data_IF_055111099291
#
_entry.id   IF_055111099291
#
_cell.length_a   1.000
_cell.length_b   1.000
_cell.length_c   1.000
_cell.angle_alpha   90.00
_cell.angle_beta   90.00
_cell.angle_gamma   90.00
#
_symmetry.space_group_name_H-M   'P 1'
#
loop_
_entity.id
_entity.type
_entity.pdbx_description
1 polymer ?
#
# COMPACT_ATOMS: atom_id res chain seq x y z
N UNK A 1 32.59 10.05 13.37
CA UNK A 1 32.57 11.24 14.64
C UNK A 1 33.78 10.52 15.44
N UNK A 2 34.48 12.44 15.93
CA UNK A 2 35.56 11.69 16.64
C UNK A 2 35.27 11.97 18.71
N UNK A 3 35.51 10.71 18.63
CA UNK A 3 35.50 10.60 20.03
C UNK A 3 35.92 11.33 20.91
N UNK A 4 35.08 12.31 22.06
CA UNK A 4 35.96 13.38 22.80
C UNK A 4 35.49 12.78 23.73
N UNK A 5 36.89 12.29 24.39
CA UNK A 5 36.87 11.68 26.01
C UNK A 5 36.39 12.56 27.23
N UNK A 6 36.74 13.95 26.76
CA UNK A 6 36.09 15.10 28.06
C UNK A 6 35.77 16.33 27.25
N UNK A 7 34.70 16.26 27.88
CA UNK A 7 33.56 17.65 27.69
C UNK A 7 33.85 19.15 28.02
N UNK A 8 33.36 19.62 26.70
CA UNK A 8 34.37 20.86 26.66
C UNK A 8 33.32 22.00 27.35
N UNK A 9 32.22 22.05 27.67
CA UNK A 9 31.47 22.32 28.49
C UNK A 9 31.66 22.28 29.82
N UNK A 10 31.57 21.58 30.55
CA UNK A 10 31.83 21.32 32.21
C UNK A 10 33.27 20.62 32.68
N UNK A 11 34.19 20.57 31.25
CA UNK A 11 35.65 20.03 31.78
C UNK A 11 35.43 18.30 32.47
N UNK A 12 34.22 17.77 32.83
CA UNK A 12 34.35 16.29 33.38
C UNK A 12 34.89 15.19 32.12
N UNK A 13 35.29 14.12 32.48
CA UNK A 13 35.70 12.53 31.76
C UNK A 13 34.09 12.21 31.85
N UNK A 14 34.20 11.23 30.73
CA UNK A 14 32.77 10.02 30.79
C UNK A 14 31.33 10.96 31.09
N UNK A 15 31.40 12.19 30.86
CA UNK A 15 29.99 12.58 30.99
C UNK A 15 29.40 13.02 30.02
N UNK A 16 29.27 12.76 29.05
CA UNK A 16 28.46 12.32 27.91
C UNK A 16 27.28 11.05 27.99
N UNK A 17 26.25 10.90 28.09
CA UNK A 17 25.46 10.29 27.86
C UNK A 17 24.58 10.21 26.54
N UNK A 18 24.61 8.91 26.10
CA UNK A 18 24.10 8.78 24.95
C UNK A 18 22.59 9.24 24.76
N UNK A 19 22.67 10.59 24.79
CA UNK A 19 20.55 10.71 24.32
C UNK A 19 20.58 10.19 22.66
N UNK A 20 19.66 8.87 22.36
CA UNK A 20 18.90 9.08 21.19
C UNK A 20 18.64 10.46 20.83
N UNK A 21 19.37 11.24 19.93
CA UNK A 21 18.86 12.42 18.72
C UNK A 21 17.88 11.97 18.12
N UNK A 22 16.62 11.39 18.73
CA UNK A 22 15.67 11.36 17.21
C UNK A 22 15.44 12.71 16.83
N UNK A 23 16.14 12.95 15.45
CA UNK A 23 16.14 13.97 14.77
C UNK A 23 14.92 14.14 14.19
N UNK A 24 13.85 15.28 15.26
CA UNK A 24 13.13 16.28 14.49
C UNK A 24 12.92 16.46 13.12
N UNK A 25 13.50 15.83 11.98
CA UNK A 25 13.23 16.28 10.63
C UNK A 25 12.10 15.83 10.65
N UNK A 26 11.42 17.01 9.55
CA UNK A 26 10.19 16.63 9.69
C UNK A 26 9.32 15.22 9.46
N UNK A 27 8.79 14.93 10.74
CA UNK A 27 8.15 13.44 10.37
C UNK A 27 7.38 13.04 10.10
N UNK A 28 6.89 12.75 8.89
CA UNK A 28 5.02 12.56 8.20
C UNK A 28 5.36 10.98 8.87
N UNK A 29 5.78 10.62 9.61
CA UNK A 29 6.04 9.20 10.90
C UNK A 29 5.76 9.77 11.97
N UNK A 30 5.72 11.02 12.57
CA UNK A 30 5.57 11.23 13.70
C UNK A 30 3.53 11.12 14.14
N UNK A 31 2.57 11.21 13.19
CA UNK A 31 1.02 11.29 13.21
C UNK A 31 0.50 9.59 13.44
N UNK A 32 1.44 8.84 13.75
CA UNK A 32 0.83 7.17 13.74
C UNK A 32 1.30 6.90 15.56
N UNK A 33 0.94 7.85 16.61
CA UNK A 33 0.88 7.84 17.90
C UNK A 33 -0.32 6.07 17.73
N UNK A 34 0.20 4.91 17.63
CA UNK A 34 -0.37 4.09 18.50
C UNK A 34 -0.57 3.97 20.06
N UNK A 35 -1.59 4.39 20.35
CA UNK A 35 -1.61 5.00 21.98
C UNK A 35 -1.82 3.04 22.12
N UNK A 36 -0.51 2.87 22.59
CA UNK A 36 0.26 1.60 22.64
C UNK A 36 0.67 0.82 23.82
N UNK A 37 -0.70 0.90 24.16
CA UNK A 37 -0.89 -0.04 25.58
C UNK A 37 -1.48 -1.15 25.42
N UNK A 38 -0.29 -2.33 25.63
CA UNK A 38 -1.15 -3.65 25.44
C UNK A 38 -2.32 -4.21 26.54
N UNK A 39 -3.26 -4.30 25.09
CA UNK A 39 -4.27 -4.75 25.81
C UNK A 39 -4.54 -6.76 25.44
N UNK A 40 -5.17 -6.82 26.55
CA UNK A 40 -5.51 -8.61 26.67
C UNK A 40 -6.19 -8.72 25.32
N UNK A 41 -6.71 -9.61 24.44
CA UNK A 41 -7.02 -9.94 23.50
C UNK A 41 -8.62 -9.76 23.44
N UNK A 42 -9.08 -10.53 24.63
CA UNK A 42 -10.34 -10.43 25.61
C UNK A 42 -10.78 -9.01 25.26
N UNK A 43 -10.19 -8.17 25.63
CA UNK A 43 -10.51 -6.72 25.82
C UNK A 43 -10.64 -5.70 24.68
N UNK A 44 -9.86 -6.07 23.77
CA UNK A 44 -10.25 -5.82 22.10
C UNK A 44 -11.45 -5.89 21.93
N UNK A 45 -12.08 -4.56 21.62
CA UNK A 45 -13.71 -4.72 20.98
C UNK A 45 -13.64 -5.40 19.62
N UNK A 46 -14.43 -6.52 19.05
CA UNK A 46 -14.80 -6.62 17.56
C UNK A 46 -15.13 -5.72 17.06
N UNK A 47 -14.52 -4.86 16.15
CA UNK A 47 -15.08 -4.25 15.21
C UNK A 47 -15.40 -5.02 13.99
N UNK A 48 -17.03 -5.02 14.26
CA UNK A 48 -17.78 -5.84 12.84
C UNK A 48 -16.83 -5.28 11.71
N UNK A 49 -15.80 -6.78 11.69
CA UNK A 49 -15.41 -6.78 10.56
C UNK A 49 -15.88 -7.35 9.23
N UNK A 50 -16.83 -6.76 8.48
CA UNK A 50 -17.63 -6.54 7.35
C UNK A 50 -16.74 -6.91 6.11
N UNK A 51 -16.63 -8.17 5.70
CA UNK A 51 -15.71 -8.50 4.64
C UNK A 51 -17.09 -7.71 3.46
N UNK A 52 -16.15 -7.70 2.61
CA UNK A 52 -16.64 -7.13 1.29
C UNK A 52 -15.72 -7.99 0.24
N UNK A 53 -17.14 -9.09 -0.21
CA UNK A 53 -17.06 -9.88 -1.25
C UNK A 53 -16.45 -9.32 -2.88
N UNK A 54 -15.72 -9.91 -3.00
CA UNK A 54 -14.87 -9.42 -4.46
C UNK A 54 -15.52 -10.05 -5.49
N UNK A 55 -16.74 -11.44 -5.49
CA UNK A 55 -17.15 -11.93 -6.37
C UNK A 55 -16.42 -12.39 -7.44
N UNK A 56 -15.33 -12.81 -6.77
CA UNK A 56 -14.79 -14.21 -7.32
C UNK A 56 -13.65 -14.85 -6.36
N UNK A 57 -14.66 -16.28 -6.50
CA UNK A 57 -14.53 -17.04 -4.87
C UNK A 57 -12.90 -17.29 -5.14
N UNK A 58 -12.01 -17.39 -5.88
CA UNK A 58 -10.56 -18.03 -5.37
C UNK A 58 -9.96 -16.67 -4.72
N UNK A 59 -10.15 -15.42 -5.21
CA UNK A 59 -9.73 -14.63 -4.73
C UNK A 59 -10.31 -14.16 -2.89
N UNK A 60 -11.54 -14.39 -2.67
CA UNK A 60 -12.04 -14.37 -1.99
C UNK A 60 -11.78 -15.47 -0.60
N UNK A 61 -11.26 -16.55 -1.34
CA UNK A 61 -10.83 -17.56 -0.43
C UNK A 61 -9.71 -17.45 0.24
N UNK A 62 -8.82 -16.67 -0.48
CA UNK A 62 -7.38 -16.78 -0.04
C UNK A 62 -7.54 -15.13 1.17
N UNK A 63 -8.53 -14.51 0.61
CA UNK A 63 -8.67 -13.22 1.42
C UNK A 63 -9.74 -13.67 2.91
N UNK A 64 -9.88 -14.74 3.17
CA UNK A 64 -10.13 -15.59 4.38
C UNK A 64 -12.06 -15.13 3.83
N UNK A 65 -12.81 -15.18 2.78
CA UNK A 65 -13.96 -14.66 2.73
C UNK A 65 -13.97 -13.41 2.37
N UNK A 66 -13.31 -12.35 2.12
CA UNK A 66 -13.38 -10.78 1.33
C UNK A 66 -12.25 -9.95 1.93
N UNK A 67 -12.42 -9.05 1.57
CA UNK A 67 -11.50 -7.59 1.87
C UNK A 67 -12.42 -6.86 3.21
N UNK A 68 -11.10 -7.03 3.83
CA UNK A 68 -11.13 -5.68 4.89
C UNK A 68 -11.04 -4.86 5.22
N UNK A 69 -12.17 -4.26 6.05
CA UNK A 69 -11.40 -2.73 5.68
C UNK A 69 -10.44 -2.16 6.53
N UNK A 70 -9.60 -1.12 5.27
CA UNK A 70 -8.15 -0.80 6.41
C UNK A 70 -7.27 -1.81 5.86
N UNK A 71 -7.48 -2.84 5.17
CA UNK A 71 -6.39 -4.07 4.57
C UNK A 71 -6.02 -2.90 3.59
N UNK A 72 -4.39 -3.85 3.22
CA UNK A 72 -3.31 -3.62 2.50
C UNK A 72 -2.88 -4.98 2.16
N UNK A 73 -3.08 -5.08 0.67
CA UNK A 73 -2.94 -6.45 -0.11
C UNK A 73 -2.30 -5.90 -1.14
N UNK A 74 -1.27 -7.11 -1.32
CA UNK A 74 -0.43 -6.80 -2.46
C UNK A 74 -0.49 -7.85 -3.27
N UNK A 75 -0.41 -7.48 -4.79
CA UNK A 75 -0.34 -8.41 -5.31
C UNK A 75 0.35 -8.54 -6.58
N UNK A 76 1.44 -9.67 -6.18
CA UNK A 76 2.93 -10.40 -7.09
C UNK A 76 2.68 -11.03 -7.59
N UNK A 77 3.32 -11.29 -8.74
CA UNK A 77 3.57 -11.89 -9.83
C UNK A 77 4.48 -11.79 -11.28
N UNK A 78 5.04 -12.33 -12.02
CA UNK A 78 5.44 -11.85 -13.00
C UNK A 78 4.68 -11.24 -14.34
N UNK A 79 5.58 -10.42 -14.93
CA UNK A 79 4.85 -9.72 -16.37
C UNK A 79 3.65 -10.59 -17.02
N UNK A 80 2.59 -9.99 -17.23
CA UNK A 80 1.50 -10.68 -18.41
C UNK A 80 0.65 -11.62 -17.53
N UNK A 81 0.98 -11.96 -16.31
CA UNK A 81 0.26 -13.28 -15.27
C UNK A 81 -1.18 -12.81 -15.53
N UNK A 82 -1.51 -11.74 -15.41
CA UNK A 82 -2.98 -11.31 -15.41
C UNK A 82 -3.09 -10.55 -14.23
N UNK A 83 -2.58 -10.11 -13.42
CA UNK A 83 -2.78 -9.27 -11.99
C UNK A 83 -3.36 -7.80 -12.36
N UNK A 84 -3.34 -6.96 -13.55
CA UNK A 84 -4.08 -5.76 -13.92
C UNK A 84 -5.26 -6.63 -14.27
N UNK A 85 -5.58 -7.65 -15.27
CA UNK A 85 -6.87 -7.98 -15.49
C UNK A 85 -7.94 -8.40 -14.41
N UNK A 86 -6.87 -9.18 -13.38
CA UNK A 86 -7.49 -9.75 -11.92
C UNK A 86 -8.40 -8.77 -11.18
N UNK A 87 -7.03 -7.23 -11.05
CA UNK A 87 -7.52 -6.38 -10.45
C UNK A 87 -8.90 -5.79 -11.22
N UNK A 88 -8.85 -5.50 -12.17
CA UNK A 88 -9.85 -4.92 -12.73
C UNK A 88 -11.25 -5.19 -12.99
N UNK A 89 -11.03 -6.76 -12.81
CA UNK A 89 -12.34 -7.89 -12.36
C UNK A 89 -12.72 -7.53 -11.39
N UNK A 90 -11.97 -7.53 -10.15
CA UNK A 90 -12.64 -7.28 -8.74
C UNK A 90 -13.19 -5.96 -8.42
N UNK A 91 -12.60 -5.07 -9.43
CA UNK A 91 -12.78 -2.82 -9.64
C UNK A 91 -14.33 -3.25 -9.78
N UNK A 92 -14.66 -3.57 -11.11
CA UNK A 92 -15.86 -4.15 -11.85
C UNK A 92 -16.80 -4.44 -11.12
N UNK A 93 -16.55 -5.37 -10.28
CA UNK A 93 -17.62 -6.19 -9.32
C UNK A 93 -17.91 -5.37 -8.34
N UNK A 94 -16.88 -5.07 -7.74
CA UNK A 94 -17.60 -4.06 -6.59
C UNK A 94 -18.09 -3.06 -7.11
N UNK A 95 -17.58 -2.13 -7.76
CA UNK A 95 -18.13 -1.20 -8.79
C UNK A 95 -19.77 -1.36 -9.30
N UNK A 96 -20.46 -2.49 -9.68
CA UNK A 96 -21.55 -3.14 -9.96
C UNK A 96 -22.22 -3.51 -8.77
N UNK A 97 -22.01 -3.44 -7.07
CA UNK A 97 -22.62 -3.60 -6.34
C UNK A 97 -22.83 -1.80 -5.36
N UNK A 98 -22.04 -1.01 -6.39
CA UNK A 98 -22.95 0.07 -6.36
C UNK A 98 -21.53 1.40 -5.57
N UNK A 99 -20.42 0.37 -5.24
CA UNK A 99 -19.34 0.96 -4.60
C UNK A 99 -18.42 1.83 -5.05
N UNK A 100 -17.77 2.98 -4.65
CA UNK A 100 -16.63 3.44 -5.99
C UNK A 100 -15.65 3.01 -5.37
N UNK A 101 -15.19 2.66 -6.56
CA UNK A 101 -13.68 2.09 -6.81
C UNK A 101 -12.82 2.97 -7.43
N UNK A 102 -11.47 2.86 -7.22
CA UNK A 102 -10.41 4.01 -7.77
C UNK A 102 -9.35 2.68 -8.35
N UNK A 103 -9.07 2.56 -9.41
CA UNK A 103 -7.76 2.42 -9.84
C UNK A 103 -6.94 3.41 -10.69
N UNK A 104 -5.64 3.52 -10.17
CA UNK A 104 -4.68 3.82 -10.55
C UNK A 104 -3.91 3.48 -10.73
N UNK A 105 -3.28 4.32 -12.08
CA UNK A 105 -1.97 3.43 -13.14
C UNK A 105 -1.04 4.35 -12.86
N UNK A 106 -0.09 3.76 -13.19
CA UNK A 106 1.54 4.80 -13.30
C UNK A 106 1.84 4.10 -14.42
N UNK A 107 1.60 2.70 -15.36
CA UNK A 107 2.34 2.21 -16.34
C UNK A 107 1.42 2.59 -17.70
N UNK A 108 -0.23 2.44 -17.75
CA UNK A 108 -1.05 2.38 -18.63
C UNK A 108 -1.80 3.49 -18.84
N UNK A 109 -2.02 4.44 -19.72
CA UNK A 109 -2.52 5.04 -19.69
C UNK A 109 -4.47 5.01 -19.92
N UNK A 110 -4.84 5.69 -19.70
CA UNK A 110 -6.51 6.14 -19.31
C UNK A 110 -7.28 5.23 -20.50
N UNK A 111 -6.69 5.55 -21.68
CA UNK A 111 -7.69 4.33 -23.30
C UNK A 111 -7.51 3.23 -23.17
N UNK A 112 -5.55 2.91 -22.78
CA UNK A 112 -5.80 1.39 -22.73
C UNK A 112 -6.49 0.62 -21.80
N UNK A 113 -6.47 1.31 -20.34
CA UNK A 113 -7.26 0.52 -19.15
C UNK A 113 -9.15 0.74 -19.62
N UNK A 114 -9.17 1.38 -20.34
CA UNK A 114 -10.60 1.37 -20.94
C UNK A 114 -10.46 0.33 -21.60
N UNK A 115 -9.87 0.06 -23.04
CA UNK A 115 -9.51 -0.73 -24.10
C UNK A 115 -9.98 -2.43 -23.26
N UNK A 116 -9.01 -2.87 -22.15
CA UNK A 116 -8.85 -3.83 -21.70
C UNK A 116 -10.24 -4.37 -20.71
N UNK A 117 -10.88 -2.85 -20.26
CA UNK A 117 -12.16 -2.59 -19.23
C UNK A 117 -13.21 -3.88 -20.61
N UNK A 118 -13.18 -3.47 -21.47
CA UNK A 118 -14.26 -3.66 -22.66
C UNK A 118 -14.42 -5.06 -22.79
N UNK A 119 -12.96 -5.22 -23.72
CA UNK A 119 -12.29 -6.68 -23.84
C UNK A 119 -12.63 -7.75 -22.59
N UNK A 120 -12.79 -7.21 -21.23
CA UNK A 120 -13.43 -8.16 -20.27
C UNK A 120 -14.84 -8.06 -19.60
N UNK A 121 -15.10 -7.33 -20.43
CA UNK A 121 -16.43 -6.76 -19.80
C UNK A 121 -16.92 -6.00 -18.57
N UNK A 122 -15.52 -5.25 -18.00
CA UNK A 122 -15.38 -5.05 -16.97
C UNK A 122 -16.02 -3.03 -17.05
N UNK A 123 -16.76 -2.79 -17.62
CA UNK A 123 -17.15 -1.39 -17.57
C UNK A 123 -18.52 -1.18 -16.47
N UNK A 124 -18.30 -0.13 -15.57
CA UNK A 124 -18.90 0.23 -14.59
C UNK A 124 -19.02 1.98 -14.18
N UNK A 125 -19.93 2.39 -14.31
CA UNK A 125 -19.97 3.64 -13.50
C UNK A 125 -19.30 4.32 -12.63
N UNK A 126 -19.44 3.40 -11.66
CA UNK A 126 -18.57 3.77 -10.42
C UNK A 126 -16.81 3.12 -9.97
N UNK A 127 -16.49 3.14 -11.37
CA UNK A 127 -15.00 2.45 -11.53
C UNK A 127 -14.16 3.66 -11.87
N UNK A 128 -13.67 4.63 -11.22
CA UNK A 128 -12.86 5.75 -11.51
C UNK A 128 -11.06 5.37 -12.31
N UNK A 129 -10.94 6.20 -12.89
CA UNK A 129 -9.56 5.73 -13.50
C UNK A 129 -8.68 7.10 -13.24
N UNK A 130 -7.82 7.08 -12.87
CA UNK A 130 -6.47 7.54 -12.28
C UNK A 130 -5.21 7.32 -12.93
N UNK A 131 -4.88 8.17 -13.92
CA UNK A 131 -3.18 8.70 -14.07
C UNK A 131 -2.62 8.92 -13.66
N UNK A 132 -1.67 8.81 -12.49
CA UNK A 132 -0.85 9.22 -11.45
C UNK A 132 0.44 8.10 -10.98
N UNK A 133 1.48 9.09 -10.62
CA UNK A 133 2.70 8.42 -10.04
C UNK A 133 3.03 9.09 -8.80
N UNK A 134 2.56 10.36 -8.81
CA UNK A 134 2.80 10.96 -7.33
C UNK A 134 2.15 10.30 -6.21
N UNK A 135 2.29 10.06 -5.30
CA UNK A 135 1.99 9.74 -3.75
C UNK A 135 1.03 10.73 -3.81
N UNK A 136 1.78 12.28 -3.08
CA UNK A 136 0.67 13.07 -2.28
C UNK A 136 -0.61 13.26 -3.93
N UNK A 137 -0.61 13.16 -4.85
CA UNK A 137 -1.73 13.54 -5.46
C UNK A 137 -3.11 12.52 -5.88
N UNK A 138 -2.02 11.00 -5.45
CA UNK A 138 -3.41 10.15 -5.44
C UNK A 138 -3.78 10.04 -3.80
N UNK A 139 -3.16 10.57 -3.32
CA UNK A 139 -3.94 10.35 -1.56
C UNK A 139 -5.15 11.94 -1.91
N UNK A 140 -4.23 12.97 -2.66
CA UNK A 140 -5.26 13.85 -2.33
C UNK A 140 -6.71 13.51 -3.21
N UNK A 141 -6.52 13.02 -4.35
CA UNK A 141 -8.14 12.19 -5.62
C UNK A 141 -8.65 10.71 -4.37
N UNK A 142 -7.83 10.15 -3.48
CA UNK A 142 -8.78 9.48 -2.68
C UNK A 142 -9.31 9.92 -1.59
N UNK A 143 -9.12 11.52 -1.46
CA UNK A 143 -9.72 11.85 -0.51
C UNK A 143 -10.87 12.80 -0.97
N UNK A 144 -10.89 13.21 -2.46
CA UNK A 144 -11.89 13.67 -3.28
C UNK A 144 -13.09 13.11 -3.61
N UNK A 145 -12.63 11.86 -4.15
CA UNK A 145 -13.37 10.90 -4.80
C UNK A 145 -14.36 10.09 -3.09
N UNK A 146 -13.58 9.56 -2.34
CA UNK A 146 -13.76 8.89 -1.37
C UNK A 146 -14.23 7.60 -1.71
N UNK A 147 -13.14 6.74 -2.36
CA UNK A 147 -13.65 5.34 -2.70
C UNK A 147 -13.76 4.61 -1.47
N UNK A 148 -14.62 3.41 -1.58
CA UNK A 148 -14.41 2.31 -0.87
C UNK A 148 -13.13 1.48 -0.52
N UNK A 149 -12.71 1.27 -1.81
CA UNK A 149 -11.47 0.39 -1.78
C UNK A 149 -10.49 0.98 -3.20
N UNK A 150 -9.32 1.24 -3.47
CA UNK A 150 -8.49 1.56 -4.41
C UNK A 150 -7.66 0.56 -4.59
N UNK A 151 -7.16 0.65 -5.58
CA UNK A 151 -5.71 -0.17 -6.70
C UNK A 151 -4.41 0.59 -6.77
N UNK A 152 -3.37 0.36 -7.03
CA UNK A 152 -2.38 0.80 -7.20
C UNK A 152 -1.89 0.02 -8.40
N UNK A 153 -1.57 0.22 -9.55
CA UNK A 153 -0.96 -0.81 -10.47
C UNK A 153 -0.11 0.43 -11.14
N UNK A 154 1.51 0.27 -11.34
CA UNK A 154 1.58 -0.90 -10.08
C UNK A 154 2.37 0.11 -9.17
N UNK A 155 2.92 -0.73 -7.92
CA UNK A 155 3.25 0.43 -6.78
C UNK A 155 4.92 0.59 -6.77
N UNK A 156 5.33 0.14 -7.79
CA UNK A 156 6.74 0.39 -8.45
C UNK A 156 7.00 1.83 -9.24
N UNK A 157 5.80 2.12 -9.64
CA UNK A 157 6.23 3.29 -10.47
C UNK A 157 5.47 4.65 -9.73
N UNK A 158 4.71 4.52 -8.56
CA UNK A 158 4.76 5.72 -7.70
C UNK A 158 5.89 5.90 -6.65
N UNK A 159 5.97 7.42 -6.83
CA UNK A 159 7.24 8.17 -5.99
C UNK A 159 6.57 9.41 -5.02
N UNK A 160 7.45 8.92 -3.91
CA UNK A 160 6.91 10.19 -2.82
C UNK A 160 7.73 11.50 -2.99
N UNK A 161 7.44 12.58 -3.45
CA UNK A 161 8.36 14.10 -3.81
C UNK A 161 9.52 14.18 -2.72
N UNK A 162 9.69 13.40 -1.54
CA UNK A 162 10.21 14.06 -0.38
C UNK A 162 11.58 13.39 -0.77
N UNK A 163 11.58 11.95 -1.31
CA UNK A 163 12.99 11.32 -1.80
C UNK A 163 13.63 11.75 -2.69
N UNK A 164 14.60 11.66 -2.61
CA UNK A 164 15.44 12.01 -3.71
C UNK A 164 16.31 10.49 -4.55
N UNK A 165 15.44 9.61 -3.98
CA UNK A 165 15.81 8.16 -4.85
C UNK A 165 15.13 8.17 -6.11
N UNK A 166 15.44 7.47 -6.97
CA UNK A 166 14.74 7.33 -8.28
C UNK A 166 13.73 6.36 -7.92
N UNK A 167 12.33 6.54 -8.58
CA UNK A 167 11.09 6.15 -8.57
C UNK A 167 11.28 4.00 -8.62
N UNK A 168 10.76 3.45 -8.18
CA UNK A 168 10.69 2.16 -8.83
C UNK A 168 12.16 1.65 -7.31
N UNK A 169 12.49 2.09 -7.48
CA UNK A 169 14.19 1.82 -6.19
C UNK A 169 13.39 1.52 -4.67
N UNK A 170 14.23 0.45 -4.46
CA UNK A 170 13.80 -0.31 -2.99
C UNK A 170 13.33 0.52 -2.42
N UNK A 171 13.93 2.01 -1.79
CA UNK A 171 13.53 3.11 -0.79
C UNK A 171 12.38 3.94 -1.18
N UNK A 172 11.87 4.17 -2.31
CA UNK A 172 10.83 4.29 -3.42
C UNK A 172 9.80 3.49 -2.85
N UNK A 173 10.06 2.18 -3.23
CA UNK A 173 9.00 1.51 -3.01
C UNK A 173 8.58 1.07 -1.90
N UNK A 174 9.40 0.89 -0.69
CA UNK A 174 9.13 0.68 0.91
C UNK A 174 8.73 1.81 1.60
N UNK A 175 8.72 2.99 0.89
CA UNK A 175 8.60 4.22 1.30
C UNK A 175 6.93 4.78 1.42
N UNK A 176 6.30 4.42 -0.46
CA UNK A 176 4.99 4.58 -1.05
C UNK A 176 4.23 3.38 -0.05
N UNK A 177 4.83 2.10 -0.20
CA UNK A 177 4.12 1.28 0.49
C UNK A 177 3.69 1.25 2.02
N UNK A 178 4.65 1.70 2.75
CA UNK A 178 4.24 2.21 4.46
C UNK A 178 3.86 3.23 4.81
N UNK A 179 3.59 4.34 3.42
CA UNK A 179 2.90 5.30 4.06
C UNK A 179 0.99 5.16 3.29
N UNK A 180 1.28 4.12 2.39
CA UNK A 180 0.03 4.03 1.63
C UNK A 180 -1.18 2.86 2.68
N UNK A 181 0.07 1.50 3.78
CA UNK A 181 -0.73 1.15 4.43
C UNK A 181 -1.07 1.68 5.80
N UNK A 182 -0.73 2.71 5.59
CA UNK A 182 -0.27 3.63 6.87
C UNK A 182 -1.94 4.17 6.91
N UNK A 183 -1.86 5.00 5.57
CA UNK A 183 -3.40 5.66 4.93
C UNK A 183 -4.53 4.71 4.78
N UNK A 184 -4.58 3.67 4.59
CA UNK A 184 -5.53 2.22 4.15
C UNK A 184 -6.02 2.40 6.09
N UNK A 185 -5.44 1.67 6.83
CA UNK A 185 -5.59 1.83 8.15
C UNK A 185 -6.37 2.69 8.90
N UNK A 186 -5.68 3.93 8.16
CA UNK A 186 -6.31 5.45 9.21
C UNK A 186 -7.28 5.70 8.76
N UNK A 187 -7.53 5.88 7.72
CA UNK A 187 -9.32 6.06 6.77
C UNK A 187 -10.21 4.59 7.00
N UNK A 188 -9.93 3.85 6.91
CA UNK A 188 -10.57 2.60 7.08
C UNK A 188 -10.48 2.12 5.27
N UNK A 189 -9.81 2.37 4.33
CA UNK A 189 -10.07 2.13 2.88
C UNK A 189 -9.00 1.30 2.39
N UNK A 190 -9.40 -0.67 2.03
CA UNK A 190 -8.58 -1.11 1.43
C UNK A 190 -7.48 -0.31 0.51
N UNK A 191 -6.52 -0.77 0.69
CA UNK A 191 -5.45 -0.81 -0.99
C UNK A 191 -5.15 -1.77 -1.21
N UNK A 192 -5.32 -2.18 -2.68
CA UNK A 192 -4.52 -3.35 -3.10
C UNK A 192 -3.39 -2.73 -4.30
N UNK A 193 -1.93 -3.18 -4.17
CA UNK A 193 -1.45 -2.65 -5.08
C UNK A 193 -0.94 -4.17 -5.49
N UNK A 194 0.14 -3.51 -6.94
CA UNK A 194 0.21 -4.69 -7.65
C UNK A 194 2.16 -4.46 -7.68
N UNK A 195 2.71 -5.66 -7.89
CA UNK A 195 3.81 -5.29 -7.96
C UNK A 195 4.34 -6.59 -8.85
N UNK A 196 5.62 -6.02 -9.41
CA UNK A 196 6.27 -6.69 -10.90
C UNK A 196 7.35 -7.61 -10.19
N UNK A 197 7.60 -8.89 -10.15
CA UNK A 197 9.18 -9.09 -9.27
C UNK A 197 9.22 -9.38 -7.96
N UNK A 198 8.96 -10.17 -7.02
CA UNK A 198 8.72 -10.27 -5.35
C UNK A 198 10.70 -11.00 -5.89
N UNK A 199 11.40 -9.71 -5.05
CA UNK A 199 12.29 -10.57 -4.40
C UNK A 199 12.28 -10.92 -3.25
N UNK A 200 11.91 -12.60 -3.43
CA UNK A 200 12.30 -13.47 -2.14
C UNK A 200 13.86 -13.47 -1.96
N UNK A 201 14.59 -13.10 -0.77
CA UNK A 201 15.88 -12.84 -0.57
C UNK A 201 15.87 -14.62 -0.51
N UNK A 202 16.25 -15.28 -1.25
CA UNK A 202 16.44 -16.65 -0.97
C UNK A 202 17.31 -17.41 -2.24
N UNK A 203 18.41 -17.65 -1.87
CA UNK A 203 19.08 -19.02 -2.76
C UNK A 203 18.04 -20.33 -2.44
N UNK A 204 16.98 -20.24 -3.20
CA UNK A 204 16.42 -21.70 -3.22
C UNK A 204 15.20 -21.71 -4.29
N UNK A 205 15.16 -22.22 -5.28
CA UNK A 205 14.32 -22.62 -6.20
C UNK A 205 13.23 -21.95 -6.84
N UNK A 206 13.40 -22.10 -8.00
CA UNK A 206 12.17 -21.94 -8.67
C UNK A 206 10.72 -21.61 -8.28
N UNK A 207 10.56 -20.69 -8.18
CA UNK A 207 9.30 -20.11 -8.19
C UNK A 207 8.66 -20.07 -9.62
N UNK A 208 7.56 -21.52 -10.19
CA UNK A 208 7.13 -21.17 -10.80
C UNK A 208 6.01 -19.55 -11.34
N UNK A 209 5.96 -19.19 -12.09
CA UNK A 209 4.72 -18.57 -12.57
C UNK A 209 3.69 -18.32 -11.17
N UNK A 210 3.49 -18.15 -9.69
CA UNK A 210 2.76 -17.97 -8.84
C UNK A 210 2.41 -16.43 -8.57
N UNK A 211 0.53 -16.64 -8.83
CA UNK A 211 0.47 -15.12 -8.32
C UNK A 211 0.35 -15.23 -6.27
N UNK A 212 1.05 -14.46 -6.18
CA UNK A 212 1.10 -14.20 -4.75
C UNK A 212 0.65 -13.25 -4.19
N UNK A 213 -0.72 -13.50 -2.86
CA UNK A 213 -1.11 -12.73 -2.27
C UNK A 213 -0.81 -12.22 -0.80
N UNK A 214 -0.21 -11.43 -0.72
CA UNK A 214 0.06 -10.99 0.76
C UNK A 214 -1.27 -9.45 0.99
N UNK A 215 -1.24 -9.91 2.84
CA UNK A 215 -2.15 -9.26 3.25
C UNK A 215 -1.61 -8.28 4.31
N UNK A 216 -1.35 -7.44 4.74
CA UNK A 216 -0.74 -6.70 5.35
C UNK A 216 -1.87 -5.80 6.42
#
# INVERSE_FOLDING_TARGET
>A
PKWLGKCPSCNGWNCFAEELIVDSGSDSRAEMRFDGKPLPIEDIPLTDGKRTVTGIAEVDRVLGGGIVGGSAILIGGEPGIGKSTLMLQVMHNLADKGLKVLYVSGEESASQIKLRSDRIGAAAKNLFVLVEVSLEKILEQIKVIAPAIVVIDSIQTVYASELMSAPGSVGQVRETSSRLILFSKKNNIPVYSARTHIFLDSGSADVHASLLVLIA
#
